data_IF_142477769146
#
_entry.id   IF_142477769146
#
_cell.length_a   1.000
_cell.length_b   1.000
_cell.length_c   1.000
_cell.angle_alpha   90.00
_cell.angle_beta   90.00
_cell.angle_gamma   90.00
#
_symmetry.space_group_name_H-M   'P 1'
#
loop_
_entity.id
_entity.type
_entity.pdbx_description
1 polymer ?
#
# COMPACT_ATOMS: atom_id res chain seq x y z
N UNK A 1 1.78 -22.06 7.53
CA UNK A 1 2.56 -21.22 7.00
C UNK A 1 4.07 -21.56 6.75
N UNK A 2 4.67 -20.96 5.65
CA UNK A 2 5.78 -21.99 5.42
C UNK A 2 6.76 -21.24 6.01
N UNK A 3 8.20 -21.66 5.96
CA UNK A 3 9.07 -20.79 6.38
C UNK A 3 9.31 -19.57 5.68
N UNK A 4 9.21 -19.40 4.78
CA UNK A 4 9.31 -17.99 3.71
C UNK A 4 7.72 -17.32 3.62
N UNK A 5 6.98 -17.64 4.34
CA UNK A 5 5.38 -17.12 4.71
C UNK A 5 5.97 -15.77 5.67
N UNK A 6 5.19 -15.00 5.73
CA UNK A 6 4.75 -13.96 6.88
C UNK A 6 4.20 -12.85 7.22
N UNK A 7 3.60 -12.42 8.00
CA UNK A 7 2.05 -11.27 8.72
C UNK A 7 3.13 -10.42 8.26
N UNK A 8 2.06 -9.47 8.13
CA UNK A 8 2.56 -8.07 8.58
C UNK A 8 1.45 -7.32 9.79
N UNK A 9 1.78 -6.09 10.00
CA UNK A 9 1.41 -5.44 10.58
C UNK A 9 -0.15 -5.04 10.38
N UNK A 10 -0.87 -4.55 11.01
CA UNK A 10 -2.53 -4.41 10.83
C UNK A 10 -3.03 -2.47 10.51
N UNK A 11 -1.31 -1.88 10.58
CA UNK A 11 -1.73 -0.80 10.23
C UNK A 11 -2.42 -0.11 8.69
N UNK A 12 -3.88 0.43 9.48
CA UNK A 12 -4.19 0.81 7.67
C UNK A 12 -3.49 1.82 6.60
N UNK A 13 -3.42 1.18 5.48
CA UNK A 13 -2.61 1.80 4.55
C UNK A 13 -3.61 3.03 3.56
N UNK A 14 -3.58 3.85 3.62
CA UNK A 14 -4.29 5.11 3.33
C UNK A 14 -3.85 6.04 2.06
N UNK A 15 -4.28 6.09 1.07
CA UNK A 15 -4.16 6.70 0.01
C UNK A 15 -4.99 8.26 0.02
N UNK A 16 -4.12 9.17 0.38
CA UNK A 16 -3.66 10.27 0.32
C UNK A 16 -3.24 11.40 -1.00
N UNK A 17 -3.59 12.33 -1.41
CA UNK A 17 -3.45 13.11 -2.19
C UNK A 17 -2.31 13.92 -1.51
N UNK A 18 -1.46 14.14 -2.48
CA UNK A 18 -0.02 15.12 -2.51
C UNK A 18 0.20 15.88 -3.38
N UNK A 19 0.84 16.85 -3.67
CA UNK A 19 1.00 18.00 -4.61
C UNK A 19 1.50 17.05 -5.79
N UNK A 20 2.41 15.87 -5.80
CA UNK A 20 3.18 14.95 -6.87
C UNK A 20 2.25 13.93 -7.08
N UNK A 21 0.79 13.87 -6.14
CA UNK A 21 -0.23 12.42 -6.95
C UNK A 21 -0.37 12.13 -5.85
N UNK A 22 -1.04 10.50 -5.82
CA UNK A 22 -1.53 10.06 -4.72
C UNK A 22 -0.87 9.18 -4.05
N UNK A 23 -0.41 8.76 -2.91
CA UNK A 23 0.84 8.11 -2.10
C UNK A 23 0.24 7.71 -0.63
N UNK A 24 0.48 5.81 -0.88
CA UNK A 24 0.16 5.42 0.50
C UNK A 24 0.65 5.80 1.67
N UNK A 25 0.19 6.16 2.95
CA UNK A 25 0.38 6.21 3.94
C UNK A 25 -0.12 5.41 5.54
N UNK A 26 0.50 5.01 6.38
CA UNK A 26 0.18 4.34 6.47
C UNK A 26 -0.88 5.19 8.28
N UNK A 27 -2.04 5.02 8.82
CA UNK A 27 -2.64 6.01 9.51
C UNK A 27 -1.78 6.10 10.63
N UNK A 28 -1.42 5.30 11.40
CA UNK A 28 -0.61 5.64 12.41
C UNK A 28 0.66 7.29 12.24
N UNK A 29 0.70 7.06 10.81
CA UNK A 29 1.73 7.87 10.66
C UNK A 29 1.13 9.57 10.35
N UNK A 30 0.09 9.37 9.28
CA UNK A 30 -0.97 10.34 10.02
C UNK A 30 -1.04 11.38 11.02
N UNK A 31 -1.42 10.31 11.67
CA UNK A 31 -2.29 10.71 12.94
C UNK A 31 -1.02 11.39 13.87
N UNK A 32 0.29 10.68 13.88
CA UNK A 32 1.78 11.33 14.26
C UNK A 32 2.40 13.09 14.20
N UNK A 33 1.79 13.01 12.46
CA UNK A 33 2.52 13.88 11.89
C UNK A 33 1.22 15.35 12.44
N UNK A 34 -0.31 15.17 12.29
CA UNK A 34 -1.56 16.06 12.62
C UNK A 34 -0.95 16.10 13.95
N UNK A 35 -0.42 15.42 14.97
CA UNK A 35 -0.37 16.00 16.85
C UNK A 35 0.64 16.18 16.67
N UNK A 36 2.28 16.30 15.80
CA UNK A 36 3.41 16.62 15.96
C UNK A 36 2.85 17.87 15.33
N UNK A 37 2.54 18.81 14.61
CA UNK A 37 2.32 19.67 13.57
C UNK A 37 1.36 20.69 14.27
N UNK A 38 0.50 20.26 15.67
CA UNK A 38 -0.56 20.75 16.69
C UNK A 38 0.83 21.47 17.47
N UNK A 39 1.28 20.33 18.05
CA UNK A 39 2.86 20.49 18.92
C UNK A 39 3.40 21.79 18.80
N UNK A 40 4.47 21.38 17.52
CA UNK A 40 5.24 22.74 17.02
C UNK A 40 4.65 24.05 16.75
N UNK A 41 3.45 23.85 16.41
CA UNK A 41 3.05 25.27 16.05
C UNK A 41 2.10 25.92 17.38
N UNK A 42 1.62 25.20 18.24
CA UNK A 42 1.55 25.92 19.69
C UNK A 42 2.89 26.58 20.08
N UNK A 43 4.02 25.81 20.21
CA UNK A 43 5.77 25.95 20.43
C UNK A 43 5.97 27.28 20.23
N UNK A 44 5.94 27.32 19.06
CA UNK A 44 6.34 28.17 17.85
C UNK A 44 5.44 28.72 16.55
N UNK A 45 4.53 29.41 16.75
CA UNK A 45 3.82 30.18 15.65
C UNK A 45 4.57 29.99 14.32
N UNK A 46 5.87 30.04 14.03
CA UNK A 46 7.00 30.50 12.82
C UNK A 46 6.60 28.79 12.29
N UNK A 47 6.13 27.84 12.78
CA UNK A 47 6.23 26.53 12.25
C UNK A 47 5.25 26.52 11.26
N UNK A 48 4.09 27.01 11.47
CA UNK A 48 2.84 27.40 10.63
C UNK A 48 3.40 27.38 8.84
N UNK A 49 4.39 28.23 8.90
CA UNK A 49 5.06 27.87 7.53
C UNK A 49 5.30 26.67 6.94
N UNK A 50 5.90 26.06 7.75
CA UNK A 50 6.26 25.02 7.81
C UNK A 50 5.43 23.65 7.19
N UNK A 51 4.54 23.77 8.12
CA UNK A 51 2.96 22.71 8.49
C UNK A 51 2.22 22.69 7.32
N UNK A 52 1.73 24.11 6.87
CA UNK A 52 1.43 24.50 5.72
C UNK A 52 1.21 23.85 4.32
N UNK A 53 1.78 23.39 3.94
CA UNK A 53 1.61 23.02 2.81
C UNK A 53 1.20 21.12 2.74
N UNK A 54 1.90 20.61 4.36
CA UNK A 54 1.78 19.38 4.38
C UNK A 54 0.39 18.93 4.89
N UNK A 55 -0.26 20.35 5.88
CA UNK A 55 -1.90 20.56 6.42
C UNK A 55 -2.94 20.90 5.18
N UNK A 56 -2.30 21.50 4.14
CA UNK A 56 -3.50 21.42 3.20
C UNK A 56 -3.56 20.24 2.25
N UNK A 57 -2.92 19.26 2.53
CA UNK A 57 -3.12 17.73 1.50
C UNK A 57 -4.65 17.07 2.13
N UNK A 58 -4.30 17.32 3.86
CA UNK A 58 -4.96 17.08 5.01
C UNK A 58 -6.61 17.12 3.90
N UNK A 59 -7.28 16.00 3.47
CA UNK A 59 -8.54 16.59 3.41
C UNK A 59 -9.29 16.64 4.35
N UNK A 60 -10.47 17.16 4.25
CA UNK A 60 -11.14 17.52 5.95
C UNK A 60 -11.99 15.58 5.75
N UNK A 61 -11.77 15.75 7.93
CA UNK A 61 -12.06 14.49 7.87
C UNK A 61 -11.21 13.34 7.74
N UNK A 62 -9.82 13.43 7.49
CA UNK A 62 -9.16 12.35 7.08
C UNK A 62 -8.37 12.03 8.50
N UNK A 63 -8.03 13.01 9.86
CA UNK A 63 -7.73 12.61 10.69
C UNK A 63 -8.76 11.57 11.62
N UNK A 64 -10.41 11.68 11.59
CA UNK A 64 -11.31 11.49 11.89
C UNK A 64 -11.38 9.49 11.60
N UNK A 65 -11.24 9.61 10.15
CA UNK A 65 -11.26 8.36 9.59
C UNK A 65 -9.63 7.64 9.30
N UNK A 66 -8.74 8.22 9.96
CA UNK A 66 -7.77 7.37 10.36
C UNK A 66 -8.34 6.87 11.82
N UNK A 67 -8.22 7.29 12.70
CA UNK A 67 -8.61 6.95 14.20
C UNK A 67 -9.73 5.87 13.96
N UNK A 68 -11.27 6.08 12.61
CA UNK A 68 -11.35 5.00 13.00
C UNK A 68 -11.18 3.71 11.65
N UNK A 69 -10.22 4.14 11.43
CA UNK A 69 -9.49 2.86 10.33
C UNK A 69 -8.78 1.74 11.45
N UNK A 70 -7.86 2.67 12.18
CA UNK A 70 -7.37 2.53 13.43
C UNK A 70 -7.80 1.32 14.11
N UNK A 71 -9.23 1.66 14.35
CA UNK A 71 -10.01 0.88 15.34
C UNK A 71 -10.67 -0.19 14.97
N UNK A 72 -11.23 0.35 13.74
CA UNK A 72 -12.08 -0.88 12.52
C UNK A 72 -10.89 -1.89 12.86
N UNK A 73 -9.65 -1.90 12.08
CA UNK A 73 -8.67 -2.89 12.17
C UNK A 73 -8.65 -3.81 13.16
N UNK A 74 -8.25 -3.01 13.93
CA UNK A 74 -8.02 -4.20 15.55
C UNK A 74 -9.34 -4.93 15.92
N UNK A 75 -10.42 -3.98 15.63
CA UNK A 75 -12.07 -4.78 15.78
C UNK A 75 -12.29 -5.97 15.12
N UNK A 76 -12.11 -6.55 13.85
CA UNK A 76 -12.36 -6.75 12.69
C UNK A 76 -10.84 -8.34 13.15
N UNK A 77 -10.03 -8.31 13.71
CA UNK A 77 -8.77 -8.86 13.69
C UNK A 77 -9.25 -9.59 15.25
N UNK A 78 -9.62 -8.83 16.21
CA UNK A 78 -10.32 -8.99 17.26
C UNK A 78 -11.54 -10.18 17.00
N UNK A 79 -12.19 -9.70 16.47
CA UNK A 79 -13.43 -10.80 16.63
C UNK A 79 -13.24 -12.04 16.22
N UNK A 80 -12.46 -11.54 14.73
CA UNK A 80 -12.08 -13.20 13.87
C UNK A 80 -11.56 -14.06 14.86
N UNK A 81 -10.03 -13.63 15.36
CA UNK A 81 -9.20 -14.56 16.52
C UNK A 81 -10.16 -15.12 17.88
N UNK A 82 -10.91 -14.31 18.20
CA UNK A 82 -12.01 -14.66 19.28
C UNK A 82 -12.89 -16.12 18.54
N UNK A 83 -14.05 -15.89 17.86
CA UNK A 83 -14.83 -16.36 17.12
C UNK A 83 -14.01 -18.01 16.17
N UNK A 84 -13.17 -17.67 15.47
CA UNK A 84 -12.62 -19.03 14.95
C UNK A 84 -11.42 -19.28 15.52
N UNK A 85 -10.41 -18.93 15.67
CA UNK A 85 -9.06 -19.12 16.02
C UNK A 85 -9.29 -19.76 17.51
N UNK A 86 -9.18 -18.90 18.53
CA UNK A 86 -9.24 -18.68 19.95
C UNK A 86 -10.23 -19.90 20.90
N UNK A 87 -11.33 -20.63 19.43
CA UNK A 87 -12.22 -21.21 19.92
C UNK A 87 -11.80 -22.83 19.90
N UNK A 88 -10.71 -22.76 18.99
CA UNK A 88 -9.86 -24.49 18.73
C UNK A 88 -9.34 -25.24 19.79
N UNK A 89 -9.76 -26.44 20.02
CA UNK A 89 -9.74 -26.97 21.14
C UNK A 89 -8.42 -27.79 21.74
N UNK A 90 -7.29 -27.38 20.92
CA UNK A 90 -5.87 -27.31 20.97
C UNK A 90 -5.29 -26.10 21.32
N UNK A 91 -5.89 -24.53 21.50
CA UNK A 91 -5.11 -23.80 22.51
C UNK A 91 -5.63 -23.63 23.49
N UNK A 92 -7.07 -24.71 24.25
CA UNK A 92 -7.08 -24.64 25.95
C UNK A 92 -7.90 -23.41 26.23
N UNK A 93 -8.47 -22.24 25.26
CA UNK A 93 -8.36 -20.76 26.06
C UNK A 93 -10.34 -21.03 26.13
N UNK A 94 -10.35 -20.80 27.65
CA UNK A 94 -11.82 -20.46 28.30
C UNK A 94 -12.34 -19.41 27.25
N UNK A 95 -13.82 -19.98 27.16
CA UNK A 95 -14.92 -18.96 26.34
C UNK A 95 -15.04 -17.84 26.83
N UNK A 96 -14.63 -17.48 28.11
CA UNK A 96 -14.91 -16.33 28.87
C UNK A 96 -13.09 -15.08 28.75
N UNK A 97 -12.29 -15.72 28.41
CA UNK A 97 -11.04 -15.40 27.82
C UNK A 97 -10.36 -14.90 26.57
N UNK A 98 -11.76 -15.34 25.34
CA UNK A 98 -11.23 -15.51 24.31
C UNK A 98 -11.21 -13.69 24.14
N UNK A 99 -12.24 -13.10 24.38
CA UNK A 99 -12.01 -11.59 23.71
C UNK A 99 -10.88 -10.66 23.91
N UNK A 100 -10.89 -10.70 25.35
CA UNK A 100 -9.28 -10.05 26.01
C UNK A 100 -8.28 -10.53 25.30
N UNK A 101 -7.99 -11.90 25.09
CA UNK A 101 -7.05 -12.19 24.02
C UNK A 101 -6.52 -12.27 22.88
N UNK A 102 -7.79 -11.95 22.32
CA UNK A 102 -7.91 -11.70 21.08
C UNK A 102 -7.84 -10.19 20.97
N UNK A 103 -8.19 -8.98 21.47
CA UNK A 103 -7.64 -7.56 21.74
C UNK A 103 -6.20 -7.54 21.98
N UNK A 104 -5.65 -8.24 23.23
CA UNK A 104 -4.07 -8.47 22.86
C UNK A 104 -3.33 -8.45 21.98
N UNK A 105 -3.86 -9.49 21.07
CA UNK A 105 -3.11 -9.78 19.54
C UNK A 105 -3.56 -8.87 18.77
N UNK A 106 -4.72 -8.31 18.18
CA UNK A 106 -4.94 -7.13 17.58
C UNK A 106 -4.58 -6.02 18.20
N UNK A 107 -3.92 -5.88 18.76
CA UNK A 107 -3.17 -4.40 19.93
C UNK A 107 -1.71 -4.62 19.81
N UNK A 108 -1.23 -6.16 19.58
CA UNK A 108 0.03 -6.56 19.14
C UNK A 108 0.38 -6.14 17.65
N UNK A 109 -0.25 -6.12 16.92
CA UNK A 109 -0.47 -5.97 15.23
C UNK A 109 -1.17 -4.53 14.78
N UNK A 110 -1.31 -3.77 15.91
CA UNK A 110 -2.42 -2.53 15.09
C UNK A 110 -2.15 -1.17 16.17
N UNK A 111 -1.63 -1.53 17.11
CA UNK A 111 -1.61 -0.13 18.69
C UNK A 111 -0.14 0.72 18.10
N UNK A 112 -0.71 1.80 18.08
CA UNK A 112 0.50 2.84 17.70
C UNK A 112 2.18 2.27 18.70
N UNK A 113 2.34 1.32 20.01
CA UNK A 113 3.57 0.69 19.75
C UNK A 113 3.63 -0.39 18.68
N UNK A 114 3.04 -0.90 18.14
CA UNK A 114 3.02 -2.00 17.19
C UNK A 114 3.76 -1.24 15.50
N UNK A 115 3.23 0.10 15.76
CA UNK A 115 3.46 0.62 13.95
C UNK A 115 5.26 0.92 14.89
N UNK A 116 5.38 1.70 16.03
CA UNK A 116 7.06 1.81 16.43
C UNK A 116 7.75 0.30 16.36
N UNK A 117 6.94 -0.93 16.84
CA UNK A 117 7.61 -1.97 16.95
C UNK A 117 8.14 -2.72 15.35
N UNK A 118 7.69 -2.52 14.44
CA UNK A 118 7.30 -3.08 13.14
C UNK A 118 8.28 -1.72 12.05
N UNK A 119 7.78 -0.80 12.42
CA UNK A 119 8.37 0.45 11.54
C UNK A 119 7.97 0.55 10.04
N UNK A 120 7.96 -0.43 9.40
CA UNK A 120 7.41 -0.73 8.14
C UNK A 120 6.39 -2.35 7.98
N UNK A 121 5.26 -1.87 6.59
CA UNK A 121 4.68 -3.35 6.52
C UNK A 121 5.39 -4.37 5.82
N UNK A 122 6.62 -4.16 5.24
CA UNK A 122 7.69 -4.47 4.88
C UNK A 122 8.53 -5.41 5.46
N UNK A 123 8.84 -5.24 6.76
CA UNK A 123 9.05 -6.05 7.39
C UNK A 123 8.43 -7.45 8.23
N UNK A 124 8.92 -8.67 7.80
CA UNK A 124 8.23 -9.91 7.85
C UNK A 124 7.77 -9.91 9.38
N UNK A 125 6.92 -10.83 9.64
CA UNK A 125 6.80 -10.86 11.38
C UNK A 125 6.21 -12.75 11.18
N UNK A 126 7.54 -13.67 11.51
CA UNK A 126 7.90 -15.03 11.10
C UNK A 126 7.10 -15.86 12.29
N UNK A 127 6.95 -16.93 11.96
CA UNK A 127 6.10 -18.11 13.14
C UNK A 127 6.84 -17.73 14.49
N UNK A 128 8.29 -17.74 14.65
CA UNK A 128 8.75 -17.53 15.83
C UNK A 128 7.88 -16.79 17.19
N UNK A 129 7.87 -15.27 16.23
CA UNK A 129 6.52 -14.23 16.51
C UNK A 129 5.67 -14.18 16.79
N UNK A 130 4.94 -15.11 15.96
CA UNK A 130 3.05 -15.62 15.77
C UNK A 130 3.00 -16.33 17.00
N UNK A 131 3.93 -17.63 17.08
CA UNK A 131 3.47 -18.28 18.33
C UNK A 131 3.79 -17.55 20.06
N UNK A 132 4.77 -16.81 19.93
CA UNK A 132 5.52 -16.32 21.06
C UNK A 132 3.95 -15.18 21.82
N UNK A 133 3.42 -15.00 20.75
CA UNK A 133 2.10 -14.22 21.17
C UNK A 133 0.92 -15.27 20.86
N UNK A 134 0.86 -16.36 21.35
CA UNK A 134 -0.15 -17.03 21.09
C UNK A 134 -0.74 -17.68 20.16
N UNK A 135 -0.44 -16.76 18.91
CA UNK A 135 -1.22 -17.55 17.77
C UNK A 135 -1.42 -18.67 17.30
N UNK A 136 -2.65 -19.55 16.59
CA UNK A 136 -2.01 -21.19 15.95
C UNK A 136 -2.17 -20.96 15.15
N UNK A 137 -0.92 -21.62 14.63
CA UNK A 137 0.40 -21.29 13.30
C UNK A 137 0.38 -23.03 12.90
N UNK A 138 -0.20 -23.48 12.24
CA UNK A 138 0.48 -24.75 11.43
C UNK A 138 1.79 -24.56 10.79
N UNK A 139 2.80 -25.05 10.77
CA UNK A 139 3.94 -25.06 9.73
C UNK A 139 3.79 -26.11 8.55
N UNK A 140 4.03 -25.57 7.20
CA UNK A 140 3.58 -26.61 6.17
C UNK A 140 4.78 -27.38 5.88
N UNK A 141 5.83 -26.96 6.94
CA UNK A 141 7.09 -28.31 6.89
C UNK A 141 6.88 -29.63 7.54
N UNK A 142 5.73 -29.75 8.66
CA UNK A 142 5.21 -30.38 9.28
C UNK A 142 4.57 -31.42 8.60
N UNK A 143 4.05 -31.31 7.46
CA UNK A 143 2.89 -31.92 6.59
C UNK A 143 3.69 -31.79 4.82
N UNK A 144 4.46 -32.70 4.66
CA UNK A 144 5.07 -32.94 2.96
C UNK A 144 3.74 -32.98 1.99
N UNK A 145 2.80 -33.12 2.41
CA UNK A 145 1.54 -33.25 1.07
C UNK A 145 1.25 -32.08 1.42
N UNK A 146 0.66 -31.40 2.57
CA UNK A 146 0.00 -30.19 2.31
C UNK A 146 1.23 -29.17 1.66
N UNK A 147 2.38 -29.45 1.97
CA UNK A 147 3.32 -28.36 1.97
C UNK A 147 3.20 -28.26 0.23
N UNK A 148 3.61 -29.49 -0.44
CA UNK A 148 3.80 -30.10 -1.62
C UNK A 148 2.56 -29.43 -2.52
N UNK A 149 1.22 -29.41 -2.08
CA UNK A 149 -0.35 -29.00 -2.49
C UNK A 149 -0.19 -27.52 -2.97
N UNK A 150 0.20 -26.66 -1.46
CA UNK A 150 0.05 -25.42 -0.88
C UNK A 150 1.16 -24.79 -2.31
N UNK A 151 2.31 -25.16 -1.84
CA UNK A 151 3.15 -24.52 -2.97
C UNK A 151 3.37 -24.79 -3.93
N UNK A 152 2.64 -25.87 -4.97
CA UNK A 152 2.23 -26.00 -6.44
C UNK A 152 1.32 -24.92 -6.87
N UNK A 153 0.31 -24.90 -5.82
CA UNK A 153 -0.90 -23.69 -6.24
C UNK A 153 -0.15 -22.69 -5.50
N UNK A 154 0.72 -22.33 -5.42
CA UNK A 154 1.61 -20.51 -5.19
C UNK A 154 2.26 -20.52 -6.62
N UNK A 155 3.18 -21.70 -6.96
CA UNK A 155 3.45 -21.43 -8.20
C UNK A 155 2.90 -21.25 -9.23
N UNK A 156 1.93 -22.32 -9.22
CA UNK A 156 1.62 -22.08 -10.70
C UNK A 156 0.74 -20.22 -10.61
N UNK A 157 0.09 -19.93 -9.24
CA UNK A 157 -0.50 -18.29 -9.29
C UNK A 157 0.81 -17.32 -9.62
N UNK A 158 2.22 -17.57 -9.00
CA UNK A 158 2.94 -16.71 -9.82
C UNK A 158 3.15 -16.48 -11.05
N UNK A 159 3.45 -17.84 -11.35
CA UNK A 159 3.78 -18.04 -13.27
C UNK A 159 2.39 -17.14 -13.50
N UNK A 160 1.27 -17.61 -13.59
CA UNK A 160 -0.28 -16.59 -14.14
C UNK A 160 -0.14 -15.45 -13.85
N UNK A 161 0.14 -14.85 -12.82
CA UNK A 161 0.25 -13.37 -12.52
C UNK A 161 1.27 -12.87 -13.15
N UNK A 162 2.31 -13.76 -13.26
CA UNK A 162 4.10 -12.81 -14.24
C UNK A 162 3.53 -12.96 -15.91
N UNK A 163 2.13 -13.56 -16.36
CA UNK A 163 1.48 -12.95 -17.55
C UNK A 163 0.33 -12.14 -17.34
N UNK A 164 -0.38 -12.12 -17.97
CA UNK A 164 -1.18 -11.07 -18.55
C UNK A 164 -2.45 -11.04 -17.57
N UNK A 165 -2.37 -12.16 -16.46
CA UNK A 165 -3.83 -12.33 -15.76
C UNK A 165 -3.64 -10.86 -14.44
N UNK A 166 -5.00 -9.94 -14.35
CA UNK A 166 -4.68 -9.18 -13.46
C UNK A 166 -5.91 -9.80 -12.29
N UNK A 167 -6.72 -10.95 -12.69
CA UNK A 167 -7.68 -11.48 -11.82
C UNK A 167 -7.90 -12.69 -11.77
N UNK A 168 -7.75 -14.21 -11.00
CA UNK A 168 -8.39 -15.27 -10.91
C UNK A 168 -9.60 -15.36 -9.68
N UNK A 169 -10.60 -16.23 -10.34
CA UNK A 169 -11.45 -16.56 -9.31
C UNK A 169 -11.85 -18.13 -10.10
N UNK A 170 -11.88 -19.09 -9.01
CA UNK A 170 -11.46 -20.74 -9.22
C UNK A 170 -12.11 -20.86 -7.76
N UNK A 171 -13.15 -22.54 -8.49
CA UNK A 171 -13.11 -22.89 -7.16
C UNK A 171 -12.74 -24.73 -7.03
N UNK A 172 -13.02 -25.50 -6.11
CA UNK A 172 -13.00 -26.76 -6.56
C UNK A 172 -13.69 -27.68 -7.50
N UNK A 173 -14.83 -27.47 -7.84
CA UNK A 173 -15.54 -27.78 -9.10
C UNK A 173 -15.22 -27.30 -10.30
N UNK A 174 -14.10 -26.89 -10.53
CA UNK A 174 -13.23 -26.49 -11.58
C UNK A 174 -13.86 -25.22 -12.64
N UNK A 175 -15.21 -24.47 -11.59
CA UNK A 175 -15.19 -23.35 -11.91
C UNK A 175 -14.23 -22.07 -11.76
N UNK A 176 -14.00 -21.53 -13.15
CA UNK A 176 -12.92 -20.44 -13.49
C UNK A 176 -13.42 -19.32 -14.07
N UNK A 177 -12.90 -17.87 -13.47
CA UNK A 177 -12.80 -16.65 -14.24
C UNK A 177 -11.47 -15.84 -14.06
N UNK A 178 -10.70 -15.68 -15.86
CA UNK A 178 -9.73 -15.14 -15.38
C UNK A 178 -9.75 -14.02 -16.34
N UNK A 179 -9.49 -12.61 -15.46
CA UNK A 179 -9.41 -11.13 -16.02
C UNK A 179 -8.14 -11.11 -16.44
N UNK A 180 -8.20 -10.79 -17.63
CA UNK A 180 -6.93 -10.61 -18.60
C UNK A 180 -6.98 -8.78 -18.70
N UNK A 181 -5.47 -8.24 -18.48
CA UNK A 181 -4.93 -6.86 -18.82
C UNK A 181 -4.43 -6.80 -20.22
N UNK A 182 -4.97 -6.02 -21.03
CA UNK A 182 -4.64 -5.98 -22.18
C UNK A 182 -3.58 -4.50 -22.66
N UNK A 183 -2.23 -4.45 -21.92
CA UNK A 183 -1.46 -3.44 -22.69
C UNK A 183 -1.64 -2.92 -24.33
N UNK A 184 -2.98 -1.99 -24.60
CA UNK A 184 -2.60 -1.73 -25.83
C UNK A 184 -1.54 -0.51 -25.86
N UNK A 185 -0.39 -1.21 -26.52
CA UNK A 185 0.89 0.29 -26.72
C UNK A 185 0.35 1.37 -28.08
N UNK A 186 -0.36 1.99 -28.06
CA UNK A 186 -0.49 3.00 -28.52
C UNK A 186 0.76 3.71 -29.44
N UNK A 187 1.27 2.95 -30.37
CA UNK A 187 2.54 3.44 -30.88
C UNK A 187 2.11 5.02 -31.54
N UNK A 188 2.72 5.89 -30.78
CA UNK A 188 2.59 7.75 -31.59
C UNK A 188 3.13 7.27 -33.03
N UNK A 189 2.07 7.82 -33.74
CA UNK A 189 2.66 7.92 -35.26
C UNK A 189 3.38 8.85 -35.27
N UNK A 190 4.20 7.84 -36.12
CA UNK A 190 5.77 8.53 -37.24
C UNK A 190 5.32 10.21 -37.58
N UNK A 191 5.29 10.84 -36.99
CA UNK A 191 5.15 12.63 -38.04
C UNK A 191 5.78 11.91 -38.88
N UNK A 192 5.61 12.49 -40.39
CA UNK A 192 6.28 11.98 -41.52
C UNK A 192 6.66 13.56 -41.64
N UNK A 193 7.67 13.63 -41.10
CA UNK A 193 8.55 15.23 -41.42
C UNK A 193 8.62 15.22 -42.81
N UNK A 194 8.01 15.86 -43.73
CA UNK A 194 8.63 15.89 -45.50
C UNK A 194 9.68 16.76 -45.15
N UNK A 195 10.60 16.25 -46.15
CA UNK A 195 12.03 17.42 -46.20
C UNK A 195 11.71 18.68 -47.05
N UNK A 196 11.77 19.42 -46.40
CA UNK A 196 11.79 21.06 -47.26
C UNK A 196 13.14 20.86 -48.28
N UNK A 197 12.76 21.34 -49.42
CA UNK A 197 13.23 21.46 -50.06
C UNK A 197 14.32 22.90 -50.49
N UNK A 198 15.67 22.98 -50.22
CA UNK A 198 16.80 23.65 -50.52
C UNK A 198 16.87 24.04 -51.73
N UNK A 199 16.57 24.95 -52.80
CA UNK A 199 16.75 25.09 -53.72
C UNK A 199 17.27 26.85 -54.01
N UNK A 200 18.94 27.30 -53.50
CA UNK A 200 19.62 27.92 -54.75
C UNK A 200 19.67 29.60 -54.36
N UNK A 201 21.21 29.48 -54.14
CA UNK A 201 21.47 30.80 -53.95
C UNK A 201 21.61 31.84 -54.87
N UNK A 202 21.06 32.58 -55.05
CA UNK A 202 21.84 34.00 -56.14
C UNK A 202 22.02 35.21 -54.93
N UNK A 203 23.38 36.06 -54.71
CA UNK A 203 23.45 37.07 -54.46
C UNK A 203 23.71 38.17 -55.21
N UNK A 204 23.23 39.45 -55.15
CA UNK A 204 23.11 40.82 -55.92
C UNK A 204 22.94 41.50 -54.55
N UNK A 205 24.10 42.82 -54.00
CA UNK A 205 24.40 43.80 -54.07
C UNK A 205 23.19 44.53 -54.56
N UNK A 206 22.62 45.51 -53.92
CA UNK A 206 22.95 46.97 -54.38
C UNK A 206 22.46 48.15 -53.35
N UNK A 207 23.21 49.28 -52.90
CA UNK A 207 22.68 50.34 -52.10
C UNK A 207 21.62 50.96 -51.75
N UNK A 208 21.07 51.51 -51.01
CA UNK A 208 20.07 53.12 -50.71
C UNK A 208 19.73 53.06 -49.59
N UNK A 209 20.48 54.10 -48.79
CA UNK A 209 19.53 55.20 -48.12
C UNK A 209 17.92 55.28 -47.84
N UNK A 210 18.05 55.14 -46.40
CA UNK A 210 17.44 56.40 -46.00
C UNK A 210 16.67 55.83 -44.78
N UNK A 211 16.96 56.48 -43.73
CA UNK A 211 16.06 57.14 -42.64
C UNK A 211 14.54 57.33 -42.61
N UNK A 212 14.20 57.45 -40.80
CA UNK A 212 13.01 57.81 -40.35
C UNK A 212 12.48 56.37 -39.81
N UNK A 213 12.25 55.98 -38.29
CA UNK A 213 11.32 57.56 -37.26
C UNK A 213 9.99 56.49 -36.69
N UNK A 214 10.05 56.66 -35.45
CA UNK A 214 8.81 56.54 -34.60
C UNK A 214 8.05 54.95 -34.78
N UNK A 215 7.96 54.68 -33.56
CA UNK A 215 7.62 54.79 -32.07
C UNK A 215 8.17 53.34 -31.21
#
# INVERSE_FOLDING_TARGET
>A
MGDHSELGPIDPQILVPVPEGRRYAPAHAILRDFYRAKQECNENVSNIAAWTPILRSYAGGLIEFCHQQVKLSMEVVAKWLARYMLCHADLAVPENQRETKALEIAEWFGSEEAYDRFRTHGRPIRYPELKSIGLRVRRLEDDSQLQDAALSIFHANEITFNGPAAKVIENHLNHRMVVVEQNIALNPQRQVNHPVSSAGSNAALLSGSANRIFA
#
